data_IF_481652158045
#
_entry.id   IF_481652158045
#
_cell.length_a   1.000
_cell.length_b   1.000
_cell.length_c   1.000
_cell.angle_alpha   90.00
_cell.angle_beta   90.00
_cell.angle_gamma   90.00
#
_symmetry.space_group_name_H-M   'P 1'
#
loop_
_entity.id
_entity.type
_entity.pdbx_description
1 polymer ?
#
# COMPACT_ATOMS: atom_id res chain seq x y z
N UNK A 1 4.44 23.15 -28.82
CA UNK A 1 3.89 22.39 -30.17
C UNK A 1 3.33 21.16 -29.56
N UNK A 2 2.57 20.15 -30.20
CA UNK A 2 1.88 19.13 -29.96
C UNK A 2 2.38 17.81 -31.09
N UNK A 3 2.75 16.21 -30.31
CA UNK A 3 3.05 15.32 -31.30
C UNK A 3 1.76 15.11 -31.85
N UNK A 4 2.35 14.38 -33.02
CA UNK A 4 0.89 13.40 -33.68
C UNK A 4 0.91 12.00 -33.28
N UNK A 5 -0.36 11.78 -33.72
CA UNK A 5 -0.84 10.07 -32.94
C UNK A 5 0.67 8.93 -33.52
N UNK A 6 0.95 9.10 -34.67
CA UNK A 6 1.89 8.39 -35.63
C UNK A 6 3.08 8.66 -34.29
N UNK A 7 3.56 9.78 -34.38
CA UNK A 7 4.92 9.93 -33.75
C UNK A 7 4.64 9.81 -31.69
N UNK A 8 3.22 9.73 -30.94
CA UNK A 8 2.96 8.67 -30.18
C UNK A 8 3.67 7.88 -30.30
N UNK A 9 3.13 6.90 -31.14
CA UNK A 9 3.35 5.26 -31.39
C UNK A 9 4.64 5.27 -31.42
N UNK A 10 5.98 6.25 -32.07
CA UNK A 10 6.86 5.81 -32.24
C UNK A 10 7.19 5.97 -30.70
N UNK A 11 7.28 7.05 -30.08
CA UNK A 11 7.32 6.96 -29.03
C UNK A 11 6.99 5.96 -27.79
N UNK A 12 5.52 5.29 -27.91
CA UNK A 12 5.56 4.27 -26.72
C UNK A 12 6.66 3.03 -27.21
N UNK A 13 6.42 2.63 -28.31
CA UNK A 13 7.70 1.44 -28.93
C UNK A 13 8.81 1.50 -28.72
N UNK A 14 9.65 3.07 -28.86
CA UNK A 14 10.78 3.33 -28.00
C UNK A 14 10.49 2.93 -26.50
N UNK A 15 9.42 3.51 -25.55
CA UNK A 15 9.85 2.94 -24.29
C UNK A 15 9.83 1.47 -24.27
N UNK A 16 9.06 0.73 -24.74
CA UNK A 16 8.61 -0.64 -24.81
C UNK A 16 10.04 -1.26 -25.62
N UNK A 17 10.80 -1.02 -26.79
CA UNK A 17 11.97 -1.74 -26.85
C UNK A 17 13.11 -1.25 -25.55
N UNK A 18 13.02 -0.32 -25.15
CA UNK A 18 14.06 0.05 -24.01
C UNK A 18 13.77 -1.05 -22.77
N UNK A 19 12.86 -1.58 -22.86
CA UNK A 19 12.66 -3.29 -21.73
C UNK A 19 11.73 -2.33 -20.46
N UNK A 20 10.85 -1.81 -21.08
CA UNK A 20 9.69 -1.15 -20.01
C UNK A 20 8.54 -1.95 -20.31
N UNK A 21 8.47 -3.22 -19.09
CA UNK A 21 7.47 -3.96 -19.52
C UNK A 21 5.94 -3.56 -18.51
N UNK A 22 5.82 -2.75 -17.39
CA UNK A 22 5.43 -2.23 -16.68
C UNK A 22 4.41 -1.16 -17.27
N UNK A 23 3.52 -1.73 -17.34
CA UNK A 23 1.86 -0.76 -17.85
C UNK A 23 1.84 0.32 -17.34
N UNK A 24 1.69 1.09 -16.24
CA UNK A 24 1.54 1.98 -15.15
C UNK A 24 2.82 2.89 -15.76
N UNK A 25 4.10 2.23 -15.83
CA UNK A 25 4.90 3.12 -15.37
C UNK A 25 5.15 3.45 -17.15
N UNK A 26 5.28 2.71 -17.99
CA UNK A 26 4.64 2.65 -19.57
C UNK A 26 3.94 4.25 -19.82
N UNK A 27 2.56 4.23 -19.69
CA UNK A 27 1.65 5.23 -19.69
C UNK A 27 2.43 6.83 -18.78
N UNK A 28 2.82 6.86 -17.47
CA UNK A 28 3.63 7.65 -17.23
C UNK A 28 4.83 8.24 -17.76
N UNK A 29 5.60 7.38 -18.42
CA UNK A 29 6.89 7.50 -19.15
C UNK A 29 6.66 8.15 -20.49
N UNK A 30 5.25 7.29 -21.07
CA UNK A 30 4.95 8.11 -22.01
C UNK A 30 4.76 9.57 -22.28
N UNK A 31 3.57 9.78 -21.13
CA UNK A 31 2.95 11.28 -20.71
C UNK A 31 4.53 12.12 -20.89
N UNK A 32 5.76 12.10 -19.83
CA UNK A 32 6.63 12.53 -19.71
C UNK A 32 7.54 12.55 -20.55
N UNK A 33 7.83 11.95 -21.71
CA UNK A 33 8.67 11.96 -22.81
C UNK A 33 8.33 12.74 -23.81
N UNK A 34 7.01 12.33 -24.34
CA UNK A 34 6.47 13.31 -25.03
C UNK A 34 6.21 14.85 -24.70
N UNK A 35 6.05 15.48 -23.63
CA UNK A 35 5.91 16.50 -23.52
C UNK A 35 7.19 16.64 -23.23
N UNK A 36 8.58 16.22 -22.87
CA UNK A 36 9.96 16.45 -22.81
C UNK A 36 10.33 16.38 -25.15
N UNK A 37 9.77 16.04 -25.39
CA UNK A 37 9.95 16.19 -27.34
C UNK A 37 9.64 17.45 -27.35
N UNK A 38 7.62 17.62 -27.12
CA UNK A 38 7.34 18.82 -27.49
C UNK A 38 8.03 19.89 -27.25
N UNK A 39 8.37 20.21 -26.17
CA UNK A 39 9.48 21.41 -25.44
C UNK A 39 10.49 21.76 -26.08
N UNK A 40 11.32 20.55 -26.66
CA UNK A 40 12.60 20.80 -27.53
C UNK A 40 11.89 21.15 -29.19
N UNK A 41 10.58 20.49 -29.51
CA UNK A 41 10.56 21.02 -30.92
C UNK A 41 10.38 22.78 -30.79
N UNK A 42 9.43 22.87 -29.76
CA UNK A 42 9.17 24.03 -29.31
C UNK A 42 10.22 25.05 -29.49
N UNK A 43 11.55 24.77 -29.35
CA UNK A 43 12.87 25.22 -29.32
C UNK A 43 13.05 24.97 -30.35
N UNK A 44 12.70 24.74 -31.34
CA UNK A 44 13.29 24.54 -32.94
C UNK A 44 13.71 23.00 -33.35
N UNK A 45 13.79 22.28 -32.85
CA UNK A 45 14.77 20.71 -32.40
C UNK A 45 13.48 20.03 -34.01
N UNK A 46 14.16 19.05 -34.73
CA UNK A 46 12.99 18.28 -35.05
C UNK A 46 12.85 17.38 -34.63
N UNK A 47 11.84 16.37 -34.88
CA UNK A 47 11.29 15.33 -34.18
C UNK A 47 12.24 14.34 -33.56
N UNK A 48 13.15 13.82 -34.77
CA UNK A 48 14.04 12.30 -34.82
C UNK A 48 15.26 13.37 -33.73
N UNK A 49 15.83 14.56 -33.80
CA UNK A 49 16.84 14.97 -32.91
C UNK A 49 15.90 15.43 -31.25
N UNK A 50 14.95 15.45 -31.44
CA UNK A 50 14.12 15.96 -29.88
C UNK A 50 14.19 14.45 -29.36
N UNK A 51 13.52 13.25 -30.37
CA UNK A 51 13.53 11.70 -29.53
C UNK A 51 14.95 11.13 -29.28
N UNK A 52 15.94 11.11 -30.17
CA UNK A 52 17.18 10.70 -29.55
C UNK A 52 17.84 11.40 -28.06
N UNK A 53 17.79 12.92 -28.75
CA UNK A 53 18.51 13.63 -27.36
C UNK A 53 18.06 13.37 -26.18
N UNK A 54 16.37 12.76 -26.26
CA UNK A 54 15.42 13.10 -24.79
C UNK A 54 16.00 11.32 -24.55
N UNK A 55 15.77 10.44 -25.34
CA UNK A 55 16.38 9.02 -24.75
C UNK A 55 17.77 8.95 -24.81
N UNK A 56 18.69 9.55 -24.84
CA UNK A 56 19.72 9.84 -24.56
C UNK A 56 20.37 10.42 -23.46
N UNK A 57 19.37 11.26 -22.90
CA UNK A 57 19.65 11.88 -22.03
C UNK A 57 18.93 10.75 -20.57
N UNK A 58 18.26 9.77 -20.83
CA UNK A 58 18.27 8.76 -19.74
C UNK A 58 19.49 7.50 -19.66
N UNK A 59 20.15 7.41 -20.77
CA UNK A 59 21.41 7.05 -21.02
C UNK A 59 20.79 5.54 -21.30
N UNK A 60 22.10 4.68 -21.49
CA UNK A 60 22.26 3.25 -21.95
C UNK A 60 20.89 2.31 -20.82
N UNK A 61 20.29 1.76 -20.90
CA UNK A 61 19.09 1.11 -19.79
C UNK A 61 18.54 2.21 -18.94
N UNK A 62 18.97 3.45 -19.19
CA UNK A 62 18.32 4.36 -18.30
C UNK A 62 16.70 3.81 -17.68
N UNK A 63 15.64 3.95 -18.64
CA UNK A 63 14.25 3.43 -18.73
C UNK A 63 14.19 2.35 -17.93
N UNK A 64 14.86 1.04 -18.29
CA UNK A 64 14.90 0.20 -17.26
C UNK A 64 15.40 0.07 -16.32
N UNK A 65 16.07 0.96 -15.96
CA UNK A 65 16.80 1.57 -14.53
C UNK A 65 15.25 1.67 -13.45
N UNK A 66 15.03 3.34 -14.30
CA UNK A 66 13.79 3.49 -13.44
C UNK A 66 12.52 2.92 -13.30
N UNK A 67 12.27 1.93 -13.86
CA UNK A 67 11.32 0.72 -13.33
C UNK A 67 12.12 -0.47 -12.79
N UNK A 68 13.08 -0.79 -12.34
CA UNK A 68 13.59 -1.40 -11.33
C UNK A 68 13.58 -0.80 -9.94
N UNK A 69 13.96 0.93 -10.23
CA UNK A 69 13.51 1.71 -8.90
C UNK A 69 12.36 1.38 -8.63
N UNK A 70 10.64 1.94 -9.64
CA UNK A 70 9.62 1.49 -9.27
C UNK A 70 9.55 0.28 -8.50
N UNK A 71 9.66 -0.35 -8.87
CA UNK A 71 9.25 -1.88 -8.86
C UNK A 71 9.52 -2.23 -7.31
N UNK A 72 11.27 -2.06 -7.00
CA UNK A 72 11.57 -2.19 -5.62
C UNK A 72 10.64 -1.11 -5.01
N UNK A 73 10.32 0.46 -4.97
CA UNK A 73 9.88 0.69 -4.01
C UNK A 73 8.14 0.32 -4.16
N UNK A 74 7.38 0.18 -5.00
CA UNK A 74 6.28 -0.47 -5.00
C UNK A 74 6.13 -1.85 -3.83
N UNK A 75 7.05 -2.77 -4.31
CA UNK A 75 7.53 -3.83 -3.35
C UNK A 75 8.07 -3.58 -2.09
N UNK A 76 8.77 -2.76 -1.70
CA UNK A 76 9.19 -2.06 -0.30
C UNK A 76 7.67 -1.43 0.32
N UNK A 77 6.79 -0.61 -0.59
CA UNK A 77 5.90 0.36 0.27
C UNK A 77 4.84 -0.82 0.66
N UNK A 78 4.68 -2.02 -0.60
CA UNK A 78 3.77 -2.95 0.00
C UNK A 78 3.80 -3.84 0.84
N UNK A 79 5.01 -3.60 1.34
CA UNK A 79 5.90 -4.92 2.04
C UNK A 79 5.84 -3.69 3.55
N UNK A 80 6.19 -2.49 3.60
CA UNK A 80 5.58 -1.54 4.79
C UNK A 80 4.56 -1.83 5.27
N UNK A 81 3.26 -1.52 4.65
CA UNK A 81 2.14 -1.68 4.65
C UNK A 81 1.68 -3.11 5.50
N UNK A 82 2.13 -3.90 5.30
CA UNK A 82 1.60 -5.81 5.10
C UNK A 82 2.02 -5.80 6.86
N UNK A 83 3.52 -4.78 7.12
CA UNK A 83 3.73 -5.12 8.34
C UNK A 83 2.85 -3.90 9.67
N UNK A 84 2.70 -3.30 9.14
CA UNK A 84 2.01 -2.03 9.66
C UNK A 84 0.68 -2.77 10.15
N UNK A 85 -0.08 -2.94 9.01
CA UNK A 85 -1.33 -4.19 9.09
C UNK A 85 -1.34 -5.11 9.90
N UNK A 86 -0.56 -5.97 10.57
CA UNK A 86 -0.01 -7.26 11.08
C UNK A 86 0.25 -6.48 12.93
N UNK A 87 1.08 -5.08 12.47
CA UNK A 87 1.49 -4.59 14.35
C UNK A 87 0.22 -4.24 14.57
N UNK A 88 -0.82 -3.84 13.77
CA UNK A 88 -1.97 -2.95 14.63
C UNK A 88 -2.97 -3.90 14.74
N UNK A 89 -2.91 -5.14 14.32
CA UNK A 89 -3.42 -5.96 14.19
C UNK A 89 -3.05 -7.09 15.54
N UNK A 90 -2.14 -6.95 15.84
CA UNK A 90 -1.42 -7.68 17.39
C UNK A 90 -1.75 -6.61 18.44
N UNK A 91 -1.58 -5.43 18.33
CA UNK A 91 -1.80 -4.50 19.21
C UNK A 91 -3.38 -4.23 19.81
N UNK A 92 -4.24 -4.72 18.41
CA UNK A 92 -5.70 -4.48 18.84
C UNK A 92 -5.89 -5.99 19.84
N UNK A 93 -5.43 -6.99 19.31
CA UNK A 93 -5.94 -7.96 20.05
C UNK A 93 -4.87 -8.54 21.70
N UNK A 94 -4.19 -7.38 22.07
CA UNK A 94 -3.37 -7.48 23.07
C UNK A 94 -3.62 -6.50 23.85
N UNK A 95 -4.84 -5.21 23.07
CA UNK A 95 -5.68 -4.19 23.84
C UNK A 95 -7.11 -5.24 24.28
N UNK A 96 -7.65 -6.00 23.49
CA UNK A 96 -8.83 -6.88 23.91
C UNK A 96 -8.47 -7.92 25.41
N UNK A 97 -7.21 -8.50 24.82
CA UNK A 97 -6.87 -9.24 26.16
C UNK A 97 -6.98 -8.98 26.98
N UNK A 98 -6.31 -7.31 27.47
CA UNK A 98 -5.81 -6.85 28.83
C UNK A 98 -7.30 -6.41 29.06
N UNK A 99 -8.32 -5.87 28.28
CA UNK A 99 -9.28 -5.04 28.84
C UNK A 99 -10.26 -6.27 29.06
N UNK A 100 -10.18 -7.34 28.86
CA UNK A 100 -11.01 -8.96 29.05
C UNK A 100 -10.83 -9.05 30.72
N UNK A 101 -9.06 -9.19 30.92
CA UNK A 101 -8.95 -9.70 31.96
C UNK A 101 -9.10 -8.42 33.35
N UNK A 102 -8.95 -7.01 32.62
CA UNK A 102 -9.10 -5.93 33.35
C UNK A 102 -10.76 -6.16 33.88
N UNK A 103 -11.30 -6.14 33.00
CA UNK A 103 -13.20 -6.61 33.11
C UNK A 103 -13.87 -7.69 33.93
N UNK A 104 -12.95 -9.01 33.66
CA UNK A 104 -13.00 -10.05 34.30
C UNK A 104 -12.34 -9.87 36.17
N UNK A 105 -11.60 -9.09 36.62
CA UNK A 105 -10.95 -9.35 37.64
C UNK A 105 -11.32 -8.30 38.67
N UNK A 106 -11.62 -6.63 37.55
CA UNK A 106 -12.14 -5.26 38.67
C UNK A 106 -13.54 -5.83 39.33
N UNK A 107 -14.64 -6.67 38.98
CA UNK A 107 -15.52 -6.59 40.01
C UNK A 107 -15.33 -7.81 41.29
N UNK A 108 -14.23 -8.62 40.95
CA UNK A 108 -13.61 -9.70 42.40
C UNK A 108 -12.70 -8.61 43.11
N UNK A 109 -12.30 -7.25 42.73
CA UNK A 109 -11.37 -7.10 43.37
C UNK A 109 -12.00 -5.75 44.60
N UNK A 110 -13.46 -5.31 43.81
CA UNK A 110 -14.21 -4.72 44.29
C UNK A 110 -14.95 -5.45 45.28
N UNK A 111 -15.44 -6.18 44.83
CA UNK A 111 -16.66 -6.85 45.79
C UNK A 111 -15.48 -7.56 47.13
N UNK A 112 -14.31 -7.81 46.91
CA UNK A 112 -13.33 -8.15 48.25
C UNK A 112 -13.11 -6.50 48.72
N UNK A 113 -13.16 -5.08 48.41
CA UNK A 113 -12.87 -4.50 49.14
C UNK A 113 -14.20 -3.76 49.80
N UNK A 114 -15.80 -4.43 49.05
CA UNK A 114 -17.04 -3.95 49.56
C UNK A 114 -17.34 -4.88 50.54
N UNK A 115 -16.94 -5.85 50.73
CA UNK A 115 -17.33 -7.14 51.44
C UNK A 115 -18.40 -7.67 51.45
N UNK A 116 -19.14 -7.27 49.75
CA UNK A 116 -20.79 -7.89 49.19
C UNK A 116 -20.25 -8.87 48.07
N UNK A 117 -20.24 -10.03 48.36
CA UNK A 117 -20.52 -10.88 47.47
C UNK A 117 -21.46 -10.96 46.43
N UNK A 118 -22.49 -10.47 46.55
CA UNK A 118 -23.74 -9.93 45.69
C UNK A 118 -22.82 -9.41 44.26
N UNK A 119 -21.78 -8.50 44.37
CA UNK A 119 -21.09 -7.97 43.55
C UNK A 119 -20.87 -8.74 42.49
N UNK A 120 -20.08 -9.85 43.05
CA UNK A 120 -19.29 -10.50 41.95
C UNK A 120 -20.42 -11.20 41.47
N UNK A 121 -21.56 -12.44 41.49
CA UNK A 121 -22.68 -12.58 40.89
C UNK A 121 -23.64 -12.10 40.07
N UNK A 122 -23.55 -10.46 40.01
CA UNK A 122 -24.33 -9.80 39.14
C UNK A 122 -23.10 -9.24 37.88
N UNK A 123 -21.66 -9.26 38.20
CA UNK A 123 -20.54 -9.06 36.95
C UNK A 123 -20.52 -10.63 36.34
N UNK A 124 -21.25 -11.73 36.90
CA UNK A 124 -20.60 -12.97 36.50
C UNK A 124 -21.24 -13.34 34.81
N UNK A 125 -22.76 -12.76 34.40
CA UNK A 125 -22.56 -12.79 33.35
C UNK A 125 -21.91 -12.41 32.16
N UNK A 126 -21.48 -10.91 32.29
CA UNK A 126 -20.83 -10.09 31.97
C UNK A 126 -19.05 -10.88 31.23
N UNK A 127 -18.55 -11.39 32.38
CA UNK A 127 -17.42 -12.23 31.86
C UNK A 127 -17.48 -13.27 31.07
N UNK A 128 -18.58 -14.03 31.74
CA UNK A 128 -19.18 -14.79 30.44
C UNK A 128 -19.11 -14.48 28.66
N UNK A 129 -19.83 -13.22 28.35
CA UNK A 129 -19.88 -12.57 27.10
C UNK A 129 -18.76 -12.03 26.64
N UNK A 130 -17.80 -11.43 27.53
CA UNK A 130 -16.74 -11.40 27.04
C UNK A 130 -15.80 -12.44 26.83
N UNK A 131 -15.56 -13.38 27.64
CA UNK A 131 -14.76 -14.59 26.95
C UNK A 131 -15.64 -15.28 25.52
N UNK A 132 -16.64 -15.34 25.62
CA UNK A 132 -17.14 -15.70 23.79
C UNK A 132 -16.97 -15.08 23.12
N UNK A 133 -17.00 -13.56 23.39
CA UNK A 133 -16.48 -12.64 22.05
C UNK A 133 -14.94 -12.95 21.55
N UNK A 134 -13.97 -13.35 22.82
CA UNK A 134 -12.69 -14.01 22.13
C UNK A 134 -12.60 -15.17 21.70
N UNK A 135 -13.49 -16.25 21.75
CA UNK A 135 -13.65 -17.66 21.40
C UNK A 135 -14.03 -17.76 20.20
N UNK A 136 -14.93 -16.70 19.81
CA UNK A 136 -15.23 -16.89 18.22
C UNK A 136 -15.10 -15.44 17.75
N UNK A 137 -14.36 -14.42 18.45
CA UNK A 137 -13.72 -13.06 17.45
C UNK A 137 -13.33 -13.10 16.53
N UNK A 138 -14.29 -12.74 15.32
CA UNK A 138 -13.71 -12.40 14.22
C UNK A 138 -12.87 -12.83 12.89
N UNK A 139 -13.16 -13.55 11.84
CA UNK A 139 -12.35 -14.09 11.18
C UNK A 139 -12.46 -12.98 9.96
N UNK A 140 -11.24 -12.47 9.82
CA UNK A 140 -10.63 -11.62 9.11
C UNK A 140 -10.10 -11.97 8.10
N UNK A 141 -9.70 -13.54 7.58
CA UNK A 141 -8.92 -13.63 6.25
C UNK A 141 -9.71 -12.77 5.31
N UNK A 142 -11.07 -12.45 5.27
CA UNK A 142 -12.09 -12.23 4.76
C UNK A 142 -11.17 -10.45 3.75
N UNK A 143 -10.98 -10.00 5.11
CA UNK A 143 -9.98 -8.67 5.02
C UNK A 143 -8.66 -8.44 4.41
N UNK A 144 -7.98 -8.78 4.62
CA UNK A 144 -6.59 -9.40 3.80
C UNK A 144 -6.41 -9.27 2.28
N UNK A 145 -7.73 -10.33 1.88
CA UNK A 145 -7.56 -10.58 0.39
C UNK A 145 -7.98 -9.40 -0.25
N UNK A 146 -8.52 -8.35 0.50
CA UNK A 146 -9.02 -7.26 -0.41
C UNK A 146 -8.08 -5.84 -0.43
N UNK A 147 -6.84 -6.34 -0.01
CA UNK A 147 -5.97 -5.53 -0.30
C UNK A 147 -4.76 -6.37 -0.68
N UNK A 148 -4.60 -7.71 -1.80
CA UNK A 148 -4.10 -8.33 -2.24
C UNK A 148 -4.36 -8.20 -4.01
N UNK A 149 -5.49 -7.58 -4.46
CA UNK A 149 -6.04 -7.06 -5.88
C UNK A 149 -5.76 -6.15 -6.43
#
# INVERSE_FOLDING_TARGET
MTLTEEQIDIVDQGIYKSGVTMQSLRHDLLDHISCSIEDKMEDGMDFRESFIETFRAFGLGGLRRVQKNTEYTVANRRSFWHYVAISLDYSINVMYLLGSIAYTLLPFVFAYFAGDIKVAIICSPFTLTGLYILRYGIDYKKFALRYLY
#
